data_IF_344205318283
#
_entry.id   IF_344205318283
#
_cell.length_a   1.000
_cell.length_b   1.000
_cell.length_c   1.000
_cell.angle_alpha   90.00
_cell.angle_beta   90.00
_cell.angle_gamma   90.00
#
_symmetry.space_group_name_H-M   'P 1'
#
loop_
_entity.id
_entity.type
_entity.pdbx_description
1 polymer ?
#
# COMPACT_ATOMS: atom_id res chain seq x y z
N UNK A 1 2.41 -3.70 -17.42
CA UNK A 1 1.23 -4.21 -16.59
C UNK A 1 0.83 -5.43 -17.04
N UNK A 2 1.21 -6.24 -17.96
CA UNK A 2 1.27 -8.29 -17.81
C UNK A 2 2.31 -8.72 -16.62
N UNK A 3 3.11 -8.57 -16.57
CA UNK A 3 4.17 -8.51 -15.54
C UNK A 3 3.67 -8.16 -14.02
N UNK A 4 3.17 -6.76 -14.15
CA UNK A 4 2.64 -6.30 -13.06
C UNK A 4 1.07 -7.11 -12.22
N UNK A 5 0.51 -7.25 -13.51
CA UNK A 5 -0.79 -8.58 -13.01
C UNK A 5 0.01 -9.77 -12.55
N UNK A 6 0.70 -10.54 -13.23
CA UNK A 6 1.42 -11.84 -12.57
C UNK A 6 1.49 -11.98 -11.06
N UNK A 7 2.32 -10.51 -11.15
CA UNK A 7 2.77 -10.16 -9.53
C UNK A 7 1.83 -10.17 -8.28
N UNK A 8 0.66 -9.34 -8.98
CA UNK A 8 -0.61 -9.66 -7.83
C UNK A 8 -0.91 -10.46 -7.83
N UNK A 9 -1.00 -11.20 -8.56
CA UNK A 9 -1.73 -12.45 -8.92
C UNK A 9 -1.59 -13.41 -8.02
N UNK A 10 0.13 -13.51 -7.61
CA UNK A 10 1.07 -14.66 -6.96
C UNK A 10 1.34 -14.11 -5.59
N UNK A 11 1.03 -12.06 -5.40
CA UNK A 11 0.81 -12.09 -3.93
C UNK A 11 -0.37 -11.98 -3.49
N UNK A 12 -1.13 -11.91 -3.92
CA UNK A 12 -3.10 -12.73 -3.74
C UNK A 12 -2.53 -14.07 -3.34
N UNK A 13 -2.55 -15.06 -4.04
CA UNK A 13 -2.28 -16.11 -3.78
C UNK A 13 -1.29 -16.12 -2.45
N UNK A 14 0.11 -15.36 -2.20
CA UNK A 14 0.73 -16.02 -1.00
C UNK A 14 0.01 -15.34 0.55
N UNK A 15 -0.86 -14.27 0.41
CA UNK A 15 -1.46 -13.95 1.01
C UNK A 15 -2.39 -14.55 1.68
N UNK A 16 -3.17 -15.36 1.09
CA UNK A 16 -4.35 -16.26 0.73
C UNK A 16 -3.56 -17.17 2.00
N UNK A 17 -3.15 -18.09 1.55
CA UNK A 17 -2.14 -19.26 1.78
C UNK A 17 -1.41 -19.18 3.45
N UNK A 18 -0.52 -18.37 2.89
CA UNK A 18 0.74 -18.25 3.97
C UNK A 18 0.63 -16.88 5.44
N UNK A 19 -0.21 -16.00 4.69
CA UNK A 19 0.22 -14.62 5.40
C UNK A 19 -1.38 -13.94 5.87
N UNK A 20 -1.76 -14.05 7.08
CA UNK A 20 -2.81 -13.31 7.33
C UNK A 20 -3.35 -12.28 7.27
N UNK A 21 -2.95 -11.36 6.65
CA UNK A 21 -2.59 -10.28 6.97
C UNK A 21 -4.05 -9.32 7.13
N UNK A 22 -3.88 -7.98 7.45
CA UNK A 22 -4.88 -7.21 7.88
C UNK A 22 -6.11 -7.88 6.40
N UNK A 23 -7.63 -8.08 7.00
CA UNK A 23 -8.70 -7.79 6.21
C UNK A 23 -8.75 -6.95 5.13
N UNK A 24 -8.32 -5.52 5.43
CA UNK A 24 -8.08 -4.20 4.97
C UNK A 24 -6.62 -4.37 3.41
N UNK A 25 -5.66 -5.70 3.65
CA UNK A 25 -4.60 -5.58 3.18
C UNK A 25 -5.33 -6.78 1.99
N UNK A 26 -5.92 -7.85 2.20
CA UNK A 26 -6.87 -8.68 1.56
C UNK A 26 -7.56 -8.20 1.05
N UNK A 27 -8.38 -7.33 1.03
CA UNK A 27 -8.97 -6.63 -0.22
C UNK A 27 -8.38 -5.72 -0.96
N UNK A 28 -7.09 -4.75 -0.64
CA UNK A 28 -6.40 -4.46 -1.33
C UNK A 28 -5.94 -5.13 -2.30
N UNK A 29 -4.91 -6.41 -1.96
CA UNK A 29 -4.86 -7.11 -3.12
C UNK A 29 -6.18 -7.46 -4.59
N UNK A 30 -6.94 -7.62 -3.43
CA UNK A 30 -8.52 -8.48 -4.71
C UNK A 30 -8.34 -7.65 -5.27
N UNK A 31 -8.87 -6.32 -5.27
CA UNK A 31 -9.07 -4.87 -5.63
C UNK A 31 -7.90 -4.98 -7.00
N UNK A 32 -6.89 -4.79 -6.27
CA UNK A 32 -5.67 -4.42 -7.14
C UNK A 32 -5.26 -5.41 -8.53
N UNK A 33 -5.59 -6.94 -8.18
CA UNK A 33 -5.83 -7.08 -9.08
C UNK A 33 -6.81 -7.55 -10.19
N UNK A 34 -8.34 -6.99 -9.77
CA UNK A 34 -9.48 -6.44 -10.46
C UNK A 34 -8.76 -5.33 -11.18
N UNK A 35 -8.57 -4.56 -10.76
CA UNK A 35 -7.93 -2.76 -11.48
C UNK A 35 -6.72 -3.03 -12.32
N UNK A 36 -5.76 -3.91 -12.19
CA UNK A 36 -5.01 -4.27 -13.19
C UNK A 36 -5.66 -4.74 -14.72
N UNK A 37 -6.28 -5.87 -14.02
CA UNK A 37 -6.87 -6.85 -15.24
C UNK A 37 -7.62 -6.17 -15.79
N UNK A 38 -8.60 -4.98 -14.95
CA UNK A 38 -9.33 -4.09 -15.70
C UNK A 38 -8.53 -2.67 -16.79
N UNK A 39 -7.60 -2.35 -16.07
CA UNK A 39 -6.39 -1.38 -17.18
C UNK A 39 -5.76 -2.28 -18.19
N UNK A 40 -5.41 -3.45 -18.09
CA UNK A 40 -4.59 -4.33 -19.09
C UNK A 40 -5.69 -4.18 -20.28
N UNK A 41 -7.05 -4.25 -20.54
CA UNK A 41 -7.68 -4.66 -21.19
C UNK A 41 -8.43 -2.82 -21.45
N UNK A 42 -7.62 -2.16 -21.13
CA UNK A 42 -8.17 -0.52 -21.55
C UNK A 42 -7.11 -0.46 -23.32
N UNK A 43 -7.23 -0.13 -24.25
CA UNK A 43 -6.76 0.13 -25.06
C UNK A 43 -5.70 1.42 -24.89
N UNK A 44 -6.09 2.88 -23.83
CA UNK A 44 -5.98 3.55 -23.28
C UNK A 44 -5.84 3.84 -22.02
N UNK A 45 -4.93 5.25 -21.30
CA UNK A 45 -4.84 5.29 -19.89
C UNK A 45 -3.67 4.68 -19.64
N UNK A 46 -2.93 3.65 -20.67
CA UNK A 46 -1.88 3.13 -19.79
C UNK A 46 -1.16 3.57 -18.88
N UNK A 47 -0.31 4.90 -19.63
CA UNK A 47 0.25 5.22 -18.26
C UNK A 47 -0.07 6.05 -16.98
N UNK A 48 -1.23 6.40 -17.11
CA UNK A 48 -2.03 6.92 -15.79
C UNK A 48 -2.23 5.87 -14.94
N UNK A 49 -2.56 4.48 -16.07
CA UNK A 49 -2.44 3.03 -14.59
C UNK A 49 -0.89 2.42 -14.18
N UNK A 50 -0.14 2.70 -15.08
CA UNK A 50 1.59 2.50 -14.32
C UNK A 50 2.07 3.57 -13.40
N UNK A 51 1.80 5.12 -13.66
CA UNK A 51 2.40 5.79 -12.84
C UNK A 51 1.66 5.71 -11.22
N UNK A 52 0.10 4.68 -11.60
CA UNK A 52 -0.68 4.92 -10.06
C UNK A 52 -0.31 3.45 -9.73
N UNK A 53 0.44 2.31 -10.37
CA UNK A 53 0.94 1.29 -9.79
C UNK A 53 2.46 1.59 -9.64
N UNK A 54 3.15 2.30 -10.16
CA UNK A 54 4.52 2.66 -9.63
C UNK A 54 4.44 3.63 -8.00
N UNK A 55 3.23 4.62 -8.18
CA UNK A 55 3.31 5.31 -6.70
C UNK A 55 2.59 4.37 -5.63
N UNK A 56 1.74 3.20 -6.31
CA UNK A 56 1.54 2.06 -4.91
C UNK A 56 2.41 1.38 -4.66
N UNK A 57 3.40 0.88 -5.62
CA UNK A 57 4.81 -0.03 -5.29
C UNK A 57 5.97 0.71 -4.18
N UNK A 58 5.87 1.92 -4.30
CA UNK A 58 7.23 2.71 -4.14
C UNK A 58 7.64 2.43 -2.57
N UNK A 59 6.24 2.29 -1.22
CA UNK A 59 6.99 2.44 -0.50
C UNK A 59 7.01 1.06 -0.18
N UNK A 60 6.76 -0.18 -1.18
CA UNK A 60 6.57 -1.63 -0.55
C UNK A 60 8.12 -1.91 -0.32
N UNK A 61 9.45 -1.60 -0.62
CA UNK A 61 10.92 -1.99 -0.09
C UNK A 61 10.75 -1.67 1.01
N UNK A 62 10.71 -0.45 1.64
CA UNK A 62 10.97 0.23 3.27
C UNK A 62 9.57 -0.94 3.79
N UNK A 63 8.84 -1.59 3.32
CA UNK A 63 8.04 -2.69 4.31
C UNK A 63 8.69 -3.87 4.03
N UNK A 64 9.07 -4.12 3.05
CA UNK A 64 10.01 -5.25 2.67
C UNK A 64 11.09 -5.29 3.96
N UNK A 65 11.78 -4.57 3.74
CA UNK A 65 13.23 -4.17 4.53
C UNK A 65 12.99 -4.37 5.65
N UNK A 66 11.84 -4.11 6.46
CA UNK A 66 11.48 -3.52 7.94
C UNK A 66 11.13 -5.26 8.19
N UNK A 67 10.50 -6.07 7.45
CA UNK A 67 10.52 -7.90 7.61
C UNK A 67 11.77 -7.81 7.70
N UNK A 68 12.46 -8.01 6.77
CA UNK A 68 14.50 -9.06 6.80
C UNK A 68 14.87 -8.06 8.08
N UNK A 69 14.65 -6.83 8.51
CA UNK A 69 15.31 -6.34 9.49
C UNK A 69 14.82 -6.55 11.10
N UNK A 70 13.51 -7.44 10.74
CA UNK A 70 12.94 -8.32 11.92
C UNK A 70 13.41 -9.60 11.75
N UNK A 71 13.57 -10.06 10.95
CA UNK A 71 13.98 -11.60 10.52
C UNK A 71 15.71 -12.04 10.90
N UNK A 72 16.17 -11.00 10.86
CA UNK A 72 17.65 -11.09 10.96
C UNK A 72 18.15 -10.45 12.31
N UNK A 73 17.01 -10.35 13.70
CA UNK A 73 17.32 -9.56 14.24
C UNK A 73 17.54 -8.31 15.16
N UNK A 74 17.65 -7.52 13.87
CA UNK A 74 17.92 -6.23 14.44
C UNK A 74 16.60 -5.47 14.82
N UNK A 75 15.76 -5.97 15.77
CA UNK A 75 14.84 -5.44 16.46
C UNK A 75 14.87 -5.68 17.84
N UNK A 76 14.67 -4.48 18.41
CA UNK A 76 14.77 -3.28 18.42
C UNK A 76 16.18 -1.91 18.08
N UNK A 77 16.41 -1.53 16.56
CA UNK A 77 17.73 -0.56 16.74
C UNK A 77 17.32 0.49 16.01
N UNK A 78 18.14 1.10 16.33
CA UNK A 78 17.89 2.43 15.50
C UNK A 78 17.77 2.97 13.92
N UNK A 79 18.35 1.94 13.13
CA UNK A 79 18.03 1.44 11.90
C UNK A 79 16.65 1.09 11.45
N UNK A 80 16.17 -0.23 12.20
CA UNK A 80 14.74 -0.51 12.25
C UNK A 80 14.19 0.56 12.20
N UNK A 81 14.14 1.51 13.61
CA UNK A 81 13.04 2.24 13.47
C UNK A 81 12.81 3.75 12.30
N UNK A 82 14.37 3.98 12.05
CA UNK A 82 14.54 4.99 10.74
C UNK A 82 13.62 4.18 9.92
N UNK A 83 13.81 2.98 9.30
CA UNK A 83 13.19 2.08 8.19
C UNK A 83 11.33 2.41 8.03
N UNK A 84 10.75 1.84 9.49
CA UNK A 84 9.65 2.16 9.80
C UNK A 84 8.82 3.93 9.72
N UNK A 85 9.92 5.11 10.19
CA UNK A 85 9.54 6.44 9.80
C UNK A 85 9.81 6.91 8.48
N UNK A 86 10.43 6.26 7.58
CA UNK A 86 10.91 6.46 6.12
C UNK A 86 10.00 5.87 5.69
N UNK A 87 9.50 4.88 5.79
CA UNK A 87 8.17 4.22 5.27
C UNK A 87 6.86 4.82 5.54
N UNK A 88 6.68 5.44 6.90
CA UNK A 88 5.60 6.47 6.88
C UNK A 88 5.72 7.47 6.31
N UNK A 89 6.32 8.03 6.13
CA UNK A 89 6.87 9.70 5.84
C UNK A 89 6.54 9.27 3.68
N UNK A 90 6.61 8.38 3.40
CA UNK A 90 6.87 7.95 1.89
C UNK A 90 5.53 7.54 1.31
N UNK A 91 4.79 6.69 2.14
CA UNK A 91 3.38 6.36 2.28
C UNK A 91 2.70 7.54 2.01
N UNK A 92 2.61 8.64 3.02
CA UNK A 92 2.14 9.88 3.46
C UNK A 92 2.35 10.90 2.08
N UNK A 93 3.53 10.74 1.95
CA UNK A 93 3.85 11.94 0.82
C UNK A 93 2.94 11.36 -0.60
N UNK A 94 3.58 10.05 -0.91
CA UNK A 94 3.20 9.42 -2.16
C UNK A 94 1.64 8.89 -2.29
N UNK A 95 1.03 8.09 -1.82
CA UNK A 95 -0.66 7.63 -1.56
C UNK A 95 -1.24 8.95 -0.83
N UNK A 96 -0.96 9.65 -0.03
CA UNK A 96 -1.71 10.89 0.49
C UNK A 96 -1.74 12.32 -0.26
N UNK A 97 -1.06 12.80 -0.27
CA UNK A 97 -0.41 14.26 -0.96
C UNK A 97 -0.31 13.86 -2.64
N UNK A 98 0.26 12.95 -2.88
CA UNK A 98 0.35 12.95 -4.65
C UNK A 98 -0.66 12.31 -5.12
N UNK A 99 -1.29 11.39 -4.32
CA UNK A 99 -2.76 10.66 -4.21
C UNK A 99 -3.49 11.56 -4.64
N UNK A 100 -3.71 12.36 -3.55
CA UNK A 100 -5.26 13.95 -3.53
C UNK A 100 -4.76 14.48 -5.23
N UNK A 101 -3.54 14.69 -5.23
CA UNK A 101 -3.66 15.72 -6.74
C UNK A 101 -4.20 14.23 -7.62
N UNK A 102 -3.74 13.13 -8.34
CA UNK A 102 -3.80 12.40 -9.07
C UNK A 102 -5.32 12.09 -8.75
N UNK A 103 -5.92 12.08 -7.89
CA UNK A 103 -7.33 12.17 -7.66
C UNK A 103 -8.29 13.05 -8.46
N UNK A 104 -7.79 14.12 -8.25
CA UNK A 104 -7.94 15.90 -8.43
C UNK A 104 -8.04 15.44 -9.97
N UNK A 105 -6.59 15.37 -10.55
CA UNK A 105 -6.57 15.11 -11.94
C UNK A 105 -7.11 13.97 -12.51
N UNK A 106 -7.64 13.09 -12.05
CA UNK A 106 -8.06 11.80 -12.86
C UNK A 106 -9.56 12.34 -12.69
N UNK A 107 -10.71 12.95 -11.47
CA UNK A 107 -11.83 13.24 -11.72
C UNK A 107 -12.32 14.42 -12.77
N UNK A 108 -11.57 15.49 -12.78
CA UNK A 108 -11.49 15.98 -14.06
C UNK A 108 -11.47 16.49 -15.38
N UNK A 109 -10.70 15.17 -15.36
CA UNK A 109 -10.32 14.97 -16.93
C UNK A 109 -11.42 14.34 -17.62
N UNK A 110 -12.06 15.46 -18.38
CA UNK A 110 -13.57 14.43 -19.50
C UNK A 110 -12.83 13.44 -20.05
N UNK A 111 -11.67 12.69 -20.59
CA UNK A 111 -11.16 11.67 -21.60
C UNK A 111 -11.15 10.45 -20.53
N UNK A 112 -11.74 10.97 -19.06
CA UNK A 112 -11.32 9.39 -18.30
C UNK A 112 -13.01 8.80 -18.07
N UNK A 113 -12.98 7.89 -17.98
CA UNK A 113 -14.26 6.95 -18.07
C UNK A 113 -14.78 7.18 -16.79
N UNK A 114 -15.64 6.71 -16.40
CA UNK A 114 -16.55 6.57 -15.08
C UNK A 114 -15.93 5.43 -14.07
N UNK A 115 -15.46 4.25 -14.89
CA UNK A 115 -15.03 3.04 -14.49
C UNK A 115 -13.44 3.43 -13.64
N UNK A 116 -12.86 4.33 -14.30
CA UNK A 116 -11.32 4.69 -13.98
C UNK A 116 -11.50 5.55 -12.67
N UNK A 117 -12.65 6.36 -12.64
CA UNK A 117 -12.73 6.78 -11.65
C UNK A 117 -12.83 6.58 -10.72
N UNK A 118 -14.20 5.40 -10.72
CA UNK A 118 -14.17 4.91 -9.32
C UNK A 118 -13.02 3.96 -9.36
N UNK A 119 -11.94 3.31 -10.05
CA UNK A 119 -11.23 2.77 -9.39
C UNK A 119 -10.00 3.12 -9.00
N UNK A 120 -9.66 4.78 -9.35
CA UNK A 120 -9.07 5.64 -8.56
C UNK A 120 -9.55 6.03 -7.32
N UNK A 121 -10.65 6.17 -6.78
CA UNK A 121 -11.31 6.69 -5.81
C UNK A 121 -11.40 5.75 -4.83
N UNK A 122 -11.87 4.56 -5.14
CA UNK A 122 -11.56 3.16 -4.18
C UNK A 122 -9.65 3.26 -4.07
N UNK A 123 -8.98 3.15 -4.33
CA UNK A 123 -8.01 2.64 -3.70
C UNK A 123 -7.05 4.01 -3.08
N UNK A 124 -7.52 4.87 -3.56
CA UNK A 124 -7.52 6.65 -2.43
C UNK A 124 -7.93 5.74 -1.60
N UNK A 125 -9.20 5.88 -1.28
CA UNK A 125 -9.91 5.21 -0.05
C UNK A 125 -9.42 4.38 1.08
N UNK A 126 -8.99 3.29 0.37
CA UNK A 126 -8.07 2.40 0.97
C UNK A 126 -6.70 2.65 1.45
N UNK A 127 -6.02 3.60 1.04
CA UNK A 127 -4.61 4.62 1.15
C UNK A 127 -4.97 5.44 2.31
N UNK A 128 -6.19 6.01 2.52
CA UNK A 128 -6.32 6.96 3.76
C UNK A 128 -6.49 5.76 5.25
N UNK A 129 -7.44 4.86 4.89
CA UNK A 129 -7.44 3.49 5.95
C UNK A 129 -6.44 2.77 6.41
N UNK A 130 -5.33 2.74 5.47
CA UNK A 130 -4.14 2.13 5.77
C UNK A 130 -3.35 3.53 6.35
N UNK A 131 -3.33 4.78 5.92
CA UNK A 131 -2.60 5.63 6.84
C UNK A 131 -3.42 5.78 8.53
N UNK A 132 -4.31 5.75 8.95
CA UNK A 132 -5.00 5.34 10.01
C UNK A 132 -4.33 4.36 10.60
N UNK A 133 -4.37 3.30 9.85
CA UNK A 133 -3.71 2.24 10.45
C UNK A 133 -2.07 2.53 11.48
N UNK A 134 -1.63 2.97 9.90
CA UNK A 134 0.04 3.28 10.84
C UNK A 134 -0.07 4.39 11.34
N UNK A 135 -0.55 5.46 11.61
CA UNK A 135 -0.64 6.52 12.67
C UNK A 135 -0.99 5.34 14.00
N UNK A 136 -1.87 4.92 14.17
CA UNK A 136 -2.35 4.19 14.77
C UNK A 136 -1.42 3.46 15.68
N UNK A 137 -0.88 2.56 15.04
CA UNK A 137 0.59 1.75 15.43
C UNK A 137 1.65 2.43 15.87
N UNK A 138 1.91 2.96 15.19
CA UNK A 138 3.39 4.18 15.89
C UNK A 138 2.66 5.31 16.57
N UNK A 139 1.61 5.98 17.04
CA UNK A 139 1.31 6.34 18.23
C UNK A 139 1.10 5.34 19.34
N UNK A 140 0.34 4.15 18.86
CA UNK A 140 0.93 2.95 20.21
C UNK A 140 2.35 2.28 20.89
N UNK A 141 3.12 2.73 19.89
CA UNK A 141 4.08 2.05 20.09
C UNK A 141 5.60 3.24 20.55
N UNK A 142 4.78 4.67 19.93
CA UNK A 142 6.38 5.36 20.66
C UNK A 142 5.01 6.84 21.78
N UNK A 143 4.10 6.71 21.78
CA UNK A 143 3.43 7.73 22.32
C UNK A 143 2.85 7.71 24.02
N UNK A 144 2.05 6.30 23.94
CA UNK A 144 1.58 5.90 25.44
C UNK A 144 2.28 4.93 25.66
N UNK A 145 3.12 4.45 27.46
CA UNK A 145 3.71 3.38 27.79
C UNK A 145 3.08 1.92 27.60
N UNK A 146 2.74 0.89 26.31
CA UNK A 146 1.97 -0.25 26.00
C UNK A 146 3.80 -0.68 25.90
N UNK A 147 4.15 -1.81 26.82
CA UNK A 147 4.84 -3.05 27.16
C UNK A 147 5.41 -3.65 25.08
N UNK A 148 6.55 -3.52 24.98
CA UNK A 148 6.70 -4.23 23.74
C UNK A 148 6.50 -5.52 23.54
N UNK A 149 5.95 -6.41 24.67
CA UNK A 149 5.88 -7.70 24.13
C UNK A 149 4.45 -8.52 23.61
N UNK A 150 3.66 -7.15 23.35
CA UNK A 150 2.23 -7.34 22.66
C UNK A 150 2.38 -6.63 21.58
N UNK A 151 3.54 -6.48 20.70
CA UNK A 151 3.44 -6.06 19.37
C UNK A 151 3.93 -7.12 18.23
N UNK A 152 4.48 -8.16 18.87
CA UNK A 152 5.23 -9.48 18.53
C UNK A 152 4.33 -10.10 17.19
N UNK A 153 2.70 -10.00 17.94
CA UNK A 153 2.15 -10.98 17.12
C UNK A 153 1.01 -9.75 16.20
N UNK A 154 1.13 -9.15 16.16
CA UNK A 154 0.26 -8.06 15.18
C UNK A 154 0.71 -7.64 14.15
N UNK A 155 1.21 -8.23 13.32
CA UNK A 155 1.59 -7.49 12.13
C UNK A 155 0.69 -7.81 11.29
N UNK A 156 0.37 -6.37 10.54
CA UNK A 156 -0.58 -6.74 9.48
C UNK A 156 -0.05 -6.30 8.14
#
# INVERSE_FOLDING_TARGET
>A
MVCSLGYFIHDLGWVLIYDRGSKLMIAHHIYSVFALNRMLHKHYSGAQATCALGSMEISNPMLQSRWFLRSEGYYPSVFYTSVEITFMIVFFLVRIVLGTYFLIVITFQPKNDWDFRILAATIYIMSWMFMINITKYLITKYGLGHKPHDLRTKGT
#
